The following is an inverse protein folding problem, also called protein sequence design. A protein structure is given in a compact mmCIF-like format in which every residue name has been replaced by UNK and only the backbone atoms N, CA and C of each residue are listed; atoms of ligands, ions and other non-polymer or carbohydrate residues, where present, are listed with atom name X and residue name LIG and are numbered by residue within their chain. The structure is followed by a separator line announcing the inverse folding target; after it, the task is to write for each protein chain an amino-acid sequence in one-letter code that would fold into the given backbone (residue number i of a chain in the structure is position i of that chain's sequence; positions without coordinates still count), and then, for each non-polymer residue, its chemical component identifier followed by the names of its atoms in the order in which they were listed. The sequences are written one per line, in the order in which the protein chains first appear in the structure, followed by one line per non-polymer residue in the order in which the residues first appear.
data_IF_708681675993
#
_entry.id   IF_708681675993
#
_cell.length_a   1.000
_cell.length_b   1.000
_cell.length_c   1.000
_cell.angle_alpha   90.00
_cell.angle_beta   90.00
_cell.angle_gamma   90.00
#
_symmetry.space_group_name_H-M   'P 1'
#
loop_
_entity.id
_entity.type
_entity.pdbx_description
1 polymer ?
#
# COMPACT_ATOMS: atom_id res chain seq x y z
N UNK A 1 -8.85 -20.85 7.06
CA UNK A 1 -8.30 -20.09 6.08
C UNK A 1 -6.97 -20.47 5.83
N UNK A 2 -7.25 -21.05 4.34
CA UNK A 2 -5.53 -21.55 3.40
C UNK A 2 -5.12 -20.70 3.07
N UNK A 3 -3.83 -19.76 3.85
CA UNK A 3 -2.95 -19.10 2.99
C UNK A 3 -2.61 -19.96 1.58
N UNK A 4 -2.96 -19.22 0.38
CA UNK A 4 -2.72 -19.30 -0.67
C UNK A 4 -1.19 -19.78 -0.95
N UNK A 5 -0.37 -20.11 -1.46
CA UNK A 5 0.93 -20.80 -1.30
C UNK A 5 1.85 -19.76 -2.44
N UNK A 6 2.31 -18.57 -3.00
CA UNK A 6 2.85 -17.73 -3.66
C UNK A 6 1.77 -16.36 -3.72
N UNK A 7 1.04 -16.08 -3.18
CA UNK A 7 0.79 -14.62 -3.39
C UNK A 7 1.47 -13.43 -2.46
N UNK A 8 2.28 -14.10 -1.40
CA UNK A 8 3.35 -13.78 -0.48
C UNK A 8 4.36 -13.42 -0.97
N UNK A 9 5.02 -14.13 -2.49
CA UNK A 9 6.37 -13.71 -3.17
C UNK A 9 6.60 -12.50 -3.90
N UNK A 10 6.80 -11.38 -3.43
CA UNK A 10 7.32 -10.17 -3.76
C UNK A 10 8.23 -9.76 -4.98
N UNK A 11 9.23 -10.91 -5.82
CA UNK A 11 9.91 -11.04 -6.58
C UNK A 11 8.74 -11.13 -8.07
N UNK A 12 7.89 -12.25 -7.54
CA UNK A 12 7.12 -12.32 -8.74
C UNK A 12 5.94 -11.43 -9.40
N UNK A 13 5.66 -10.23 -8.09
CA UNK A 13 5.09 -9.45 -8.34
C UNK A 13 5.47 -8.26 -8.63
N UNK A 14 6.94 -8.03 -8.64
CA UNK A 14 8.09 -6.96 -9.00
C UNK A 14 7.77 -7.37 -10.31
N UNK A 15 8.17 -9.05 -10.58
CA UNK A 15 8.32 -9.32 -12.35
C UNK A 15 7.00 -9.02 -12.85
N UNK A 16 5.73 -9.56 -12.76
CA UNK A 16 4.36 -9.10 -13.25
C UNK A 16 4.44 -7.46 -13.32
N UNK A 17 4.92 -6.94 -12.26
CA UNK A 17 4.73 -5.13 -12.48
C UNK A 17 5.75 -4.61 -13.88
N UNK A 18 7.17 -5.51 -13.96
CA UNK A 18 7.87 -4.67 -14.94
C UNK A 18 7.45 -5.51 -16.65
N UNK A 19 6.61 -6.83 -16.42
CA UNK A 19 6.43 -7.23 -17.61
C UNK A 19 5.12 -6.58 -18.27
N UNK A 20 3.74 -5.92 -17.41
CA UNK A 20 3.15 -5.11 -17.48
C UNK A 20 3.74 -3.70 -17.84
N UNK A 21 4.94 -3.45 -16.97
CA UNK A 21 4.88 -1.99 -17.30
C UNK A 21 5.53 -1.98 -18.62
N UNK A 22 6.58 -3.09 -19.01
CA UNK A 22 7.47 -3.31 -20.49
C UNK A 22 6.42 -2.68 -21.67
N UNK A 23 5.22 -3.04 -21.24
CA UNK A 23 4.31 -3.48 -22.30
C UNK A 23 3.24 -2.19 -22.61
N UNK A 24 3.46 -0.99 -21.18
CA UNK A 24 2.66 -0.06 -21.35
C UNK A 24 1.35 -0.44 -21.18
N UNK A 25 1.09 -1.33 -20.63
CA UNK A 25 -0.51 -1.84 -19.84
C UNK A 25 -0.80 -1.88 -18.20
N UNK A 26 0.31 -1.51 -17.56
CA UNK A 26 0.41 -2.05 -16.16
C UNK A 26 -0.59 -0.70 -15.36
N UNK A 27 -0.91 0.47 -16.29
CA UNK A 27 -1.88 1.54 -15.41
C UNK A 27 -3.20 1.00 -15.36
N UNK A 28 -3.63 0.57 -16.99
CA UNK A 28 -5.01 0.45 -17.49
C UNK A 28 -5.36 -0.73 -16.71
N UNK A 29 -4.18 -1.90 -16.48
CA UNK A 29 -4.71 -3.23 -15.52
C UNK A 29 -4.99 -3.38 -14.07
N UNK A 30 -4.22 -1.98 -13.42
CA UNK A 30 -4.69 -1.40 -12.62
C UNK A 30 -6.03 -0.93 -12.09
N UNK A 31 -6.29 -0.27 -13.08
CA UNK A 31 -7.54 0.86 -13.20
C UNK A 31 -8.47 -0.12 -13.59
N UNK A 32 -8.81 -0.84 -14.03
CA UNK A 32 -10.13 -2.18 -14.47
C UNK A 32 -9.89 -2.77 -13.04
N UNK A 33 -9.34 -3.60 -12.74
CA UNK A 33 -9.11 -4.02 -11.13
C UNK A 33 -9.50 -3.45 -9.72
N UNK A 34 -8.87 -2.46 -9.72
CA UNK A 34 -9.48 -1.23 -8.88
C UNK A 34 -11.23 -0.85 -8.81
N UNK A 35 -11.35 -0.55 -10.22
CA UNK A 35 -12.67 -0.28 -10.33
C UNK A 35 -13.47 -1.48 -10.13
N UNK A 36 -13.56 -2.57 -10.31
CA UNK A 36 -14.24 -4.16 -10.26
C UNK A 36 -14.11 -4.10 -8.94
N UNK A 37 -12.99 -3.78 -7.87
CA UNK A 37 -13.60 -3.90 -6.46
C UNK A 37 -13.69 -3.18 -5.98
N UNK A 38 -13.85 -1.85 -6.26
CA UNK A 38 -14.74 -0.57 -5.67
C UNK A 38 -16.47 -1.00 -5.97
N UNK A 39 -16.45 -1.66 -6.93
CA UNK A 39 -17.76 -1.75 -7.81
C UNK A 39 -18.58 -3.23 -6.93
N UNK A 40 -17.74 -4.28 -6.85
CA UNK A 40 -18.03 -5.11 -5.90
C UNK A 40 -17.89 -5.21 -4.68
N UNK A 41 -17.34 -4.47 -4.07
CA UNK A 41 -17.59 -3.87 -2.66
C UNK A 41 -18.95 -3.57 -1.82
N UNK A 42 -19.06 -4.40 -0.98
CA UNK A 42 -20.38 -4.27 0.10
C UNK A 42 -19.80 -3.03 1.07
N UNK A 43 -18.98 -2.42 1.32
CA UNK A 43 -18.18 -1.99 2.84
C UNK A 43 -17.09 -1.10 2.17
N UNK A 44 -17.23 -0.17 2.74
CA UNK A 44 -15.87 0.55 2.49
C UNK A 44 -14.53 0.95 3.15
N UNK A 45 -15.29 0.13 4.25
CA UNK A 45 -14.14 -0.48 5.12
C UNK A 45 -13.17 -1.64 4.69
N UNK A 46 -13.43 -2.43 4.04
CA UNK A 46 -13.00 -4.13 3.45
C UNK A 46 -12.08 -3.09 2.09
N UNK A 47 -12.45 -1.78 1.41
CA UNK A 47 -11.32 -2.24 0.62
C UNK A 47 -10.16 -2.00 0.50
N UNK A 48 -9.59 -2.63 -0.34
CA UNK A 48 -8.22 -2.92 -0.30
C UNK A 48 -7.49 -3.11 0.69
N UNK A 49 -8.18 -3.85 1.40
CA UNK A 49 -7.38 -4.14 2.69
C UNK A 49 -6.91 -5.91 2.69
N UNK A 50 -7.42 -6.66 2.24
CA UNK A 50 -7.54 -8.15 1.91
C UNK A 50 -6.01 -7.98 0.92
N UNK A 51 -5.50 -9.25 1.33
CA UNK A 51 -4.63 -9.80 1.08
C UNK A 51 -4.34 -10.44 -0.56
N UNK A 52 -4.28 -9.74 -1.97
CA UNK A 52 -4.58 -10.63 -3.24
C UNK A 52 -3.90 -10.27 -4.20
N UNK A 53 -4.11 -10.61 -5.50
CA UNK A 53 -3.47 -9.90 -6.46
C UNK A 53 -3.60 -8.67 -6.93
N UNK A 54 -4.47 -8.06 -6.30
CA UNK A 54 -4.48 -6.61 -7.17
C UNK A 54 -3.58 -5.95 -5.97
N UNK A 55 -3.58 -6.09 -4.67
CA UNK A 55 -3.18 -5.30 -3.55
C UNK A 55 -1.80 -5.67 -3.07
N UNK A 56 -1.45 -7.02 -3.72
CA UNK A 56 0.21 -7.09 -3.88
C UNK A 56 0.85 -6.30 -5.08
N UNK A 57 0.22 -6.07 -6.46
CA UNK A 57 0.70 -5.73 -7.42
C UNK A 57 0.76 -3.96 -7.13
N UNK A 58 0.00 -3.47 -6.59
CA UNK A 58 -0.37 -2.11 -6.41
C UNK A 58 0.72 -1.86 -5.29
N UNK A 59 1.11 -2.82 -3.89
CA UNK A 59 2.17 -2.46 -3.62
C UNK A 59 3.50 -3.00 -3.83
N UNK A 60 3.94 -3.83 -5.03
CA UNK A 60 4.78 -3.74 -6.18
C UNK A 60 5.00 -2.09 -6.46
N UNK A 61 4.04 -2.15 -7.54
CA UNK A 61 3.92 -0.59 -7.97
C UNK A 61 4.17 0.82 -7.20
N UNK A 62 3.82 0.96 -6.02
CA UNK A 62 4.15 1.89 -5.01
C UNK A 62 5.47 1.48 -4.63
N UNK A 63 6.10 0.48 -4.45
CA UNK A 63 7.39 0.19 -3.84
C UNK A 63 8.34 1.22 -5.18
N UNK A 64 8.15 0.95 -6.08
CA UNK A 64 8.85 1.20 -7.21
C UNK A 64 8.84 2.41 -7.85
N UNK A 65 7.55 3.20 -7.88
CA UNK A 65 7.61 4.46 -7.74
C UNK A 65 7.86 5.50 -6.59
N UNK A 66 7.17 4.97 -5.08
CA UNK A 66 8.01 5.86 -4.01
C UNK A 66 9.20 5.22 -3.46
N UNK A 67 10.14 4.90 -3.85
CA UNK A 67 11.76 4.35 -3.56
C UNK A 67 12.10 5.24 -3.03
N UNK A 68 11.80 6.66 -3.29
CA UNK A 68 12.35 7.76 -2.71
C UNK A 68 11.83 8.26 -1.55
N UNK A 69 10.71 8.24 -2.15
CA UNK A 69 9.62 8.64 -0.39
C UNK A 69 10.39 7.96 0.52
N UNK A 70 10.19 6.93 0.60
CA UNK A 70 10.47 5.62 1.57
C UNK A 70 11.88 5.87 2.47
N UNK A 71 13.13 6.79 1.57
CA UNK A 71 14.34 7.33 1.52
C UNK A 71 14.27 8.18 2.71
N UNK A 72 13.33 9.43 2.11
CA UNK A 72 13.38 10.49 2.87
C UNK A 72 12.61 10.77 4.25
N UNK A 73 11.48 9.53 3.90
CA UNK A 73 11.20 9.70 5.04
C UNK A 73 11.33 8.55 6.44
N UNK A 74 12.02 7.37 6.05
CA UNK A 74 12.48 6.59 6.97
C UNK A 74 14.04 6.72 7.75
N UNK A 75 14.92 6.97 6.87
CA UNK A 75 16.32 7.61 7.03
C UNK A 75 16.21 8.53 8.38
N UNK A 76 15.41 9.66 8.22
CA UNK A 76 15.63 10.72 9.20
C UNK A 76 14.63 10.24 10.44
N UNK A 77 13.95 9.38 10.42
CA UNK A 77 13.12 8.38 11.68
C UNK A 77 13.83 8.20 12.19
N UNK A 78 14.67 7.02 11.42
CA UNK A 78 15.63 6.11 11.79
C UNK A 78 16.73 6.63 12.82
N UNK A 79 17.46 7.68 12.46
CA UNK A 79 18.82 7.99 13.04
C UNK A 79 18.09 8.65 13.91
N UNK A 80 17.08 9.76 13.77
CA UNK A 80 16.49 10.40 15.66
C UNK A 80 16.10 9.10 16.39
N UNK A 81 15.74 7.92 16.50
CA UNK A 81 15.61 6.93 17.29
C UNK A 81 16.79 6.36 18.07
N UNK A 82 17.59 6.15 16.77
CA UNK A 82 19.06 6.21 17.11
C UNK A 82 20.21 6.57 17.96
N UNK A 83 19.50 7.93 17.83
CA UNK A 83 20.79 8.79 18.38
C UNK A 83 19.78 9.12 19.93
N UNK A 84 18.47 8.61 20.81
CA UNK A 84 18.16 8.55 22.03
C UNK A 84 18.87 7.60 22.73
N UNK A 85 18.83 8.59 23.88
CA UNK A 85 19.48 8.24 24.99
C UNK A 85 18.93 7.23 25.93
N UNK A 86 17.51 6.83 25.27
CA UNK A 86 16.89 5.65 26.21
C UNK A 86 15.51 4.98 25.08
N UNK A 87 15.06 4.00 25.63
CA UNK A 87 14.67 3.25 25.02
C UNK A 87 12.93 3.95 25.14
N UNK A 88 12.27 3.64 23.42
CA UNK A 88 10.87 4.02 23.77
C UNK A 88 10.32 2.81 24.16
N UNK A 89 9.91 2.98 25.24
CA UNK A 89 8.45 1.68 25.91
C UNK A 89 7.28 2.97 26.22
N UNK A 90 6.24 2.70 26.01
CA UNK A 90 5.39 3.59 26.14
C UNK A 90 4.82 2.69 26.94
N UNK A 91 4.63 1.08 27.38
CA UNK A 91 3.93 0.76 28.48
C UNK A 91 4.42 0.41 29.72
N UNK A 92 3.51 1.07 30.61
CA UNK A 92 3.32 1.79 31.75
C UNK A 92 3.88 0.23 32.82
N UNK A 93 3.47 -0.98 32.35
CA UNK A 93 3.52 -1.94 32.98
C UNK A 93 4.81 -2.45 32.50
N UNK A 94 5.76 -2.42 31.76
CA UNK A 94 7.11 -2.38 31.65
C UNK A 94 7.80 -1.58 32.57
N UNK A 95 7.93 -0.16 32.18
CA UNK A 95 9.21 0.64 32.67
C UNK A 95 7.73 1.65 33.58
N UNK A 96 8.72 2.63 34.74
CA UNK A 96 7.70 3.59 35.00
C UNK A 96 7.07 4.30 34.54
N UNK A 97 5.99 5.06 34.94
CA UNK A 97 5.19 6.17 34.66
C UNK A 97 6.43 7.74 33.76
N UNK A 98 6.89 7.43 34.19
CA UNK A 98 7.75 8.83 33.77
C UNK A 98 8.45 8.88 32.60
N UNK A 99 9.09 7.78 32.51
CA UNK A 99 9.44 6.81 31.29
C UNK A 99 8.63 6.95 30.58
N UNK A 100 7.74 6.07 30.64
CA UNK A 100 6.41 5.69 29.21
C UNK A 100 6.03 7.11 28.98
N UNK A 101 5.84 8.46 29.74
CA UNK A 101 5.26 9.91 28.93
C UNK A 101 6.23 9.76 28.72
N UNK A 102 8.04 10.50 29.00
CA UNK A 102 8.68 10.25 28.03
C UNK A 102 9.16 10.00 26.44
N UNK A 103 8.75 8.67 26.84
CA UNK A 103 8.27 7.93 25.16
C UNK A 103 7.67 8.49 24.19
N UNK A 104 6.07 8.67 25.00
CA UNK A 104 4.98 9.22 24.42
C UNK A 104 5.18 10.60 23.48
N UNK A 105 5.82 11.44 24.89
CA UNK A 105 6.39 12.58 23.82
C UNK A 105 7.37 12.49 22.82
N UNK A 106 8.27 11.83 22.80
CA UNK A 106 9.65 12.03 22.37
C UNK A 106 8.61 10.90 20.17
N UNK A 107 7.71 10.57 20.77
CA UNK A 107 7.44 9.68 19.77
C UNK A 107 6.55 10.25 18.86
N UNK A 108 5.48 11.64 19.56
CA UNK A 108 4.73 12.46 19.23
C UNK A 108 5.64 14.07 18.40
N UNK A 109 6.85 14.35 19.06
CA UNK A 109 7.94 14.84 18.42
C UNK A 109 8.65 14.51 17.43
N UNK A 110 8.78 12.88 17.41
CA UNK A 110 9.67 12.60 15.63
C UNK A 110 8.56 12.67 15.10
N UNK A 111 7.31 12.17 15.11
CA UNK A 111 6.55 12.12 14.07
C UNK A 111 5.92 13.79 13.60
N UNK A 112 6.00 14.51 14.76
CA UNK A 112 5.83 16.24 14.40
C UNK A 112 6.75 16.53 13.46
N UNK A 113 8.37 16.47 13.95
CA UNK A 113 8.95 17.15 12.92
C UNK A 113 9.93 16.45 11.78
N UNK A 114 9.54 14.84 11.89
CA UNK A 114 10.10 14.47 10.18
C UNK A 114 9.30 13.78 9.27
N UNK A 115 7.38 14.10 10.01
CA UNK A 115 6.74 13.56 9.16
C UNK A 115 6.00 14.68 8.77
N UNK A 116 4.81 14.72 9.79
CA UNK A 116 3.61 16.05 9.52
C UNK A 116 4.02 17.34 9.34
N UNK A 117 5.28 17.96 9.70
CA UNK A 117 5.71 19.38 9.05
C UNK A 117 6.42 18.89 7.90
N UNK A 118 6.50 17.88 7.34
CA UNK A 118 7.13 17.78 6.32
C UNK A 118 6.76 17.12 5.09
N UNK A 119 5.26 17.11 5.12
CA UNK A 119 4.14 16.67 4.13
C UNK A 119 4.07 17.12 2.97
N UNK A 120 4.26 18.99 2.59
CA UNK A 120 4.11 18.86 1.67
C UNK A 120 5.72 18.91 0.84
N UNK A 121 6.40 18.79 1.37
CA UNK A 121 7.76 18.08 0.82
C UNK A 121 7.65 16.58 0.32
N UNK A 122 6.81 16.20 0.79
CA UNK A 122 7.00 14.23 0.52
C UNK A 122 6.05 14.67 -1.04
N UNK A 123 5.31 15.50 -1.33
CA UNK A 123 4.30 15.41 -2.52
C UNK A 123 4.99 15.31 -3.66
N UNK A 124 6.47 16.15 -3.66
CA UNK A 124 7.49 15.92 -4.54
C UNK A 124 7.49 14.20 -5.03
N UNK A 125 7.78 13.71 -4.36
CA UNK A 125 8.19 12.08 -4.58
C UNK A 125 7.53 11.49 -5.05
N UNK A 126 5.49 11.90 -5.19
CA UNK A 126 4.89 11.00 -5.95
C UNK A 126 4.95 11.33 -7.55
N UNK A 127 5.06 10.18 -8.23
CA UNK A 127 5.49 10.24 -9.24
C UNK A 127 3.55 11.10 -10.32
N UNK A 128 3.70 11.29 -11.58
CA UNK A 128 2.29 11.23 -12.30
C UNK A 128 1.28 10.00 -12.24
N UNK A 129 2.19 8.52 -12.19
CA UNK A 129 1.01 7.66 -12.48
C UNK A 129 0.87 7.51 -10.58
N UNK A 130 1.01 7.54 -9.51
CA UNK A 130 0.43 7.21 -8.64
C UNK A 130 -0.27 7.81 -8.38
N UNK A 131 -0.44 9.63 -8.49
CA UNK A 131 -0.95 10.60 -8.22
C UNK A 131 -2.84 10.51 -9.22
N UNK A 132 -1.97 9.82 -10.38
CA UNK A 132 -3.26 9.53 -11.30
C UNK A 132 -4.28 8.31 -10.31
N UNK A 133 -3.39 7.37 -10.61
CA UNK A 133 -4.40 5.96 -9.78
C UNK A 133 -5.21 6.37 -8.39
N UNK A 134 -4.60 7.32 -7.47
CA UNK A 134 -4.42 7.82 -6.31
C UNK A 134 -6.23 8.43 -6.40
N UNK A 135 -5.89 9.86 -7.70
CA UNK A 135 -7.41 10.34 -8.07
C UNK A 135 -8.39 9.97 -8.29
N UNK A 136 -8.11 8.30 -9.62
CA UNK A 136 -8.81 7.56 -9.73
C UNK A 136 -9.39 6.47 -8.84
N UNK A 137 -8.90 6.10 -7.71
CA UNK A 137 -9.46 5.70 -6.26
C UNK A 137 -10.40 6.80 -5.75
N UNK A 138 -9.84 7.78 -5.42
CA UNK A 138 -10.66 9.84 -4.45
C UNK A 138 -11.89 9.04 -5.26
N UNK A 139 -11.51 9.30 -6.54
CA UNK A 139 -13.22 9.56 -7.29
C UNK A 139 -13.99 8.45 -7.55
N UNK A 140 -13.58 7.03 -7.82
CA UNK A 140 -14.72 5.78 -7.80
C UNK A 140 -15.10 5.81 -6.30
N UNK A 141 -14.23 5.91 -5.64
CA UNK A 141 -14.60 5.74 -3.70
C UNK A 141 -15.86 6.81 -3.78
N UNK A 142 -15.49 7.88 -3.72
CA UNK A 142 -16.28 8.93 -3.25
C UNK A 142 -17.98 9.14 -4.20
N UNK A 143 -18.08 8.13 -5.26
CA UNK A 143 -19.32 7.96 -6.36
C UNK A 143 -19.66 7.04 -5.64
N UNK A 144 -19.34 6.07 -4.93
CA UNK A 144 -20.16 5.02 -4.31
C UNK A 144 -20.39 4.89 -2.69
N UNK A 145 -19.07 5.78 -1.90
CA UNK A 145 -19.06 5.49 -0.89
C UNK A 145 -18.96 7.33 -0.47
N UNK A 146 -19.68 8.22 -0.26
CA UNK A 146 -19.51 9.26 -0.09
C UNK A 146 -19.04 9.94 1.55
N UNK A 147 -17.90 10.40 1.16
CA UNK A 147 -16.53 11.00 2.52
C UNK A 147 -15.64 9.59 2.65
N UNK A 148 -15.68 8.75 1.90
CA UNK A 148 -14.50 7.69 1.65
C UNK A 148 -13.64 7.53 0.67
N UNK A 149 -13.24 8.43 0.13
CA UNK A 149 -12.42 9.14 -0.52
C UNK A 149 -10.79 8.92 -0.26
N UNK A 150 -10.43 10.01 0.86
CA UNK A 150 -9.38 10.31 1.36
C UNK A 150 -9.11 8.84 2.38
N UNK A 151 -9.84 8.51 3.12
CA UNK A 151 -9.96 7.07 3.99
C UNK A 151 -8.89 6.19 3.41
N UNK A 152 -9.74 5.70 2.11
CA UNK A 152 -9.80 4.50 1.24
C UNK A 152 -8.28 5.05 0.69
N UNK A 153 -7.60 5.96 0.30
CA UNK A 153 -6.27 6.56 -0.50
C UNK A 153 -5.58 6.18 0.66
N UNK A 154 -5.99 7.23 1.94
CA UNK A 154 -5.10 7.02 2.99
C UNK A 154 -4.53 5.64 3.59
N UNK A 155 -5.63 4.90 3.95
CA UNK A 155 -5.97 3.61 4.03
C UNK A 155 -4.70 2.49 3.70
N UNK A 156 -5.14 2.99 2.14
CA UNK A 156 -4.52 2.15 1.23
C UNK A 156 -2.44 2.16 1.00
N UNK A 157 -2.29 3.65 0.97
CA UNK A 157 -1.10 4.07 1.05
C UNK A 157 -0.18 3.70 2.17
N UNK A 158 -0.75 4.06 3.30
CA UNK A 158 0.08 3.46 4.57
C UNK A 158 -0.30 2.27 4.85
N UNK A 159 -0.81 1.41 4.47
CA UNK A 159 -1.34 0.09 4.96
C UNK A 159 -0.15 -0.71 3.90
N UNK A 160 -0.18 -0.19 2.80
CA UNK A 160 0.46 -1.20 1.59
C UNK A 160 1.83 -0.34 1.28
N UNK A 161 2.64 0.78 1.70
CA UNK A 161 3.25 1.16 1.57
C UNK A 161 3.98 1.54 3.27
N UNK A 162 3.28 2.65 3.27
CA UNK A 162 4.41 3.24 4.22
C UNK A 162 4.34 2.28 5.84
N UNK A 163 3.29 1.98 6.39
CA UNK A 163 3.81 0.54 7.32
C UNK A 163 4.94 -0.37 6.61
N UNK A 164 4.67 -0.87 5.65
CA UNK A 164 5.95 -1.83 5.20
C UNK A 164 6.98 -1.00 5.70
N UNK A 165 7.46 -0.58 4.64
CA UNK A 165 8.79 0.78 4.74
C UNK A 165 9.29 0.73 5.93
N UNK A 166 8.43 1.04 7.29
CA UNK A 166 8.48 1.56 8.46
C UNK A 166 9.44 0.09 9.44
N UNK A 167 8.23 -1.02 8.81
CA UNK A 167 8.25 -1.96 10.10
C UNK A 167 9.84 -2.87 9.49
N UNK A 168 10.18 -2.72 7.93
CA UNK A 168 10.84 -3.25 7.21
C UNK A 168 11.79 -2.70 6.59
N UNK A 169 12.75 -1.66 7.03
CA UNK A 169 13.38 -0.56 6.28
C UNK A 169 14.11 -1.16 5.10
N UNK A 170 15.24 -2.60 5.47
CA UNK A 170 16.23 -3.04 5.03
C UNK A 170 15.92 -4.08 3.47
N UNK A 171 14.54 -4.24 3.58
CA UNK A 171 13.97 -4.93 2.33
C UNK A 171 13.43 -3.59 1.06
N UNK A 172 13.17 -3.12 1.83
CA UNK A 172 12.98 -1.74 0.41
C UNK A 172 13.54 -0.81 0.48
N UNK A 173 14.84 -0.54 1.48
CA UNK A 173 15.72 0.34 0.55
C UNK A 173 16.73 -0.42 1.15
N UNK A 174 17.51 -0.70 -0.11
CA UNK A 174 18.74 -1.02 0.12
C UNK A 174 19.74 -0.85 0.40
N UNK A 175 19.94 0.43 0.60
CA UNK A 175 21.19 1.57 1.15
C UNK A 175 21.06 1.87 2.46
N UNK A 176 20.08 1.21 3.41
CA UNK A 176 19.78 0.94 4.22
C UNK A 176 20.46 0.49 5.18
N UNK A 177 20.96 0.98 6.56
CA UNK A 177 21.62 -0.30 7.47
C UNK A 177 20.48 -1.27 8.19
N UNK A 178 20.42 -2.55 8.46
CA UNK A 178 19.67 -3.11 9.19
C UNK A 178 19.26 -2.17 10.68
N UNK A 179 18.21 -1.83 10.80
CA UNK A 179 17.80 -1.32 12.54
C UNK A 179 17.89 -2.86 13.95
N UNK A 180 18.64 -2.22 14.73
CA UNK A 180 18.66 -2.84 15.86
C UNK A 180 17.35 -3.30 16.49
N UNK A 181 17.33 -4.36 17.31
CA UNK A 181 15.85 -4.78 17.65
C UNK A 181 15.17 -3.57 18.13
N UNK A 182 15.79 -2.96 19.45
CA UNK A 182 15.15 -1.75 19.85
C UNK A 182 14.73 -0.80 18.76
N UNK A 183 15.88 -0.23 17.68
CA UNK A 183 15.13 0.89 16.86
C UNK A 183 13.88 -0.01 15.93
N UNK A 184 13.61 -1.38 15.85
CA UNK A 184 12.61 -2.13 15.08
C UNK A 184 11.59 -2.09 15.71
N UNK A 185 11.53 -2.27 16.97
CA UNK A 185 10.30 -1.97 17.68
C UNK A 185 9.79 -0.48 17.64
N UNK A 186 10.93 0.58 18.04
CA UNK A 186 9.88 1.85 17.79
C UNK A 186 9.90 2.12 16.11
N UNK A 187 9.96 1.88 15.67
CA UNK A 187 9.44 1.92 13.90
C UNK A 187 8.24 1.38 13.97
N UNK A 188 8.24 0.16 14.88
CA UNK A 188 6.67 -0.48 14.50
C UNK A 188 5.41 0.48 15.39
N UNK A 189 6.01 1.05 16.43
CA UNK A 189 5.12 2.19 16.95
C UNK A 189 4.61 3.17 16.08
N UNK A 190 6.17 3.85 15.63
CA UNK A 190 5.59 5.13 14.64
C UNK A 190 4.42 4.83 13.73
N UNK A 191 4.78 3.55 12.55
CA UNK A 191 4.17 2.57 11.83
C UNK A 191 2.71 2.54 12.48
N UNK A 192 2.53 1.84 13.75
CA UNK A 192 1.35 1.93 14.32
C UNK A 192 0.22 3.66 13.99
N UNK A 193 1.12 4.27 14.78
CA UNK A 193 0.46 5.46 15.31
C UNK A 193 0.28 6.45 13.80
N UNK A 194 1.02 6.24 12.55
CA UNK A 194 0.48 6.53 11.15
C UNK A 194 -0.49 5.80 10.87
N UNK A 195 -0.83 4.67 10.86
CA UNK A 195 -1.72 3.48 10.33
C UNK A 195 -2.84 4.05 10.98
N UNK A 196 -3.10 4.57 12.40
CA UNK A 196 -4.44 4.58 13.23
C UNK A 196 -4.46 6.60 12.70
N UNK A 197 -3.42 7.06 11.93
CA UNK A 197 -4.05 8.46 11.17
C UNK A 197 -4.61 8.50 10.17
N UNK A 198 -3.74 7.03 9.17
CA UNK A 198 -4.83 6.72 8.11
C UNK A 198 -5.78 6.28 8.12
N UNK A 199 -6.30 5.59 8.97
CA UNK A 199 -7.97 4.88 9.63
C UNK A 199 -8.57 5.95 9.71
N UNK A 200 -8.65 7.56 10.24
CA UNK A 200 -9.64 8.57 10.59
C UNK A 200 -10.54 8.08 11.93
N UNK A 201 -10.22 7.06 12.48
CA UNK A 201 -11.27 6.86 13.41
C UNK A 201 -11.49 7.73 14.57
N UNK A 202 -12.70 8.01 15.01
CA UNK A 202 -12.93 8.91 16.64
C UNK A 202 -12.12 8.57 17.78
N UNK A 203 -11.91 6.96 17.75
CA UNK A 203 -11.31 6.40 18.77
C UNK A 203 -10.26 5.62 17.88
N UNK A 204 -9.04 6.12 18.23
CA UNK A 204 -8.02 5.57 16.73
C UNK A 204 -7.39 4.72 18.04
N UNK A 205 -7.06 4.47 19.06
CA UNK A 205 -7.09 3.58 19.97
C UNK A 205 -7.67 3.08 21.31
N UNK A 206 -7.78 1.53 21.55
CA UNK A 206 -8.49 1.11 22.80
C UNK A 206 -7.30 0.45 23.41
N UNK A 207 -6.41 0.34 23.33
CA UNK A 207 -5.20 -0.11 24.17
C UNK A 207 -4.65 0.62 24.90
N UNK A 208 -4.68 0.29 26.41
CA UNK A 208 -4.31 1.85 27.83
C UNK A 208 -2.98 2.34 27.03
N UNK A 209 -1.95 1.47 26.58
CA UNK A 209 -0.29 2.04 26.78
C UNK A 209 -0.80 3.01 25.50
N UNK A 210 -1.65 3.11 24.45
CA UNK A 210 -1.45 3.53 23.13
C UNK A 210 -2.19 5.20 23.63
N UNK A 211 -3.43 4.73 24.06
CA UNK A 211 -4.41 5.91 24.17
C UNK A 211 -4.07 7.37 24.32
N UNK A 212 -2.89 7.74 25.16
CA UNK A 212 -2.21 8.77 24.82
C UNK A 212 -2.19 9.81 23.61
N UNK A 213 -1.81 9.09 22.84
CA UNK A 213 -1.63 9.26 21.00
C UNK A 213 -3.43 9.75 20.64
N UNK A 214 -4.51 9.52 21.01
CA UNK A 214 -5.53 9.90 20.34
C UNK A 214 -6.03 10.85 20.21
N UNK A 215 -5.86 11.93 20.88
CA UNK A 215 -5.53 13.68 20.62
C UNK A 215 -4.43 14.09 19.48
N UNK A 216 -3.23 13.26 20.05
CA UNK A 216 -2.22 13.37 19.28
C UNK A 216 -2.61 13.12 17.58
N UNK A 217 -3.31 11.81 16.69
CA UNK A 217 -3.92 11.32 16.04
C UNK A 217 -4.75 12.48 15.01
N UNK A 218 -5.50 12.30 16.05
CA UNK A 218 -7.30 13.45 15.60
C UNK A 218 -6.81 14.34 15.29
N UNK A 219 -5.57 15.36 15.96
CA UNK A 219 -5.11 16.90 15.27
C UNK A 219 -4.86 16.60 14.02
N UNK A 220 -4.00 15.42 13.94
CA UNK A 220 -3.49 15.26 12.00
C UNK A 220 -4.47 14.70 10.96
N UNK A 221 -6.07 14.98 11.19
CA UNK A 221 -6.63 14.86 10.27
C UNK A 221 -7.04 15.22 9.15
N UNK A 222 -6.98 16.66 9.23
CA UNK A 222 -6.88 17.93 8.19
C UNK A 222 -5.34 18.16 7.43
N UNK A 223 -4.22 17.62 8.06
CA UNK A 223 -3.07 18.24 7.71
C UNK A 223 -2.63 16.60 6.56
N UNK A 224 -2.70 15.76 7.24
CA UNK A 224 -3.17 14.25 6.27
C UNK A 224 -4.00 14.51 5.04
N UNK A 225 -5.54 14.94 5.36
CA UNK A 225 -6.18 14.77 4.05
C UNK A 225 -5.80 15.84 2.79
N UNK A 226 -4.83 17.49 3.48
CA UNK A 226 -4.79 18.08 2.79
C UNK A 226 -3.37 17.39 2.06
N UNK A 227 -2.59 16.74 2.43
CA UNK A 227 -1.57 15.60 1.73
C UNK A 227 -2.23 14.81 0.42
N UNK A 228 -3.30 14.52 1.05
CA UNK A 228 -3.77 13.11 0.47
C UNK A 228 -4.85 13.46 -0.95
N UNK A 229 -5.20 14.97 -0.43
CA UNK A 229 -5.36 16.09 -1.92
C UNK A 229 -4.54 15.76 -3.04
N UNK A 230 -3.62 16.67 -2.32
CA UNK A 230 -2.50 16.89 -3.54
C UNK A 230 -1.85 15.95 -3.85
N UNK A 231 -1.62 14.79 -3.48
CA UNK A 231 -1.31 13.56 -4.35
C UNK A 231 -2.06 12.70 -4.46
N UNK A 232 -3.89 13.22 -4.80
CA UNK A 232 -4.54 12.76 -5.74
C UNK A 232 -5.18 13.97 -6.87
N UNK A 233 -4.57 14.37 -7.47
CA UNK A 233 -4.62 15.78 -8.56
C UNK A 233 -4.37 15.51 -9.78
N UNK A 234 -3.91 14.49 -10.12
CA UNK A 234 -4.07 14.14 -11.52
C UNK A 234 -5.03 13.68 -12.37
N UNK A 235 -5.98 14.25 -13.13
CA UNK A 235 -7.05 13.29 -13.68
C UNK A 235 -7.28 12.63 -15.15
N UNK A 236 -6.05 12.67 -15.90
CA UNK A 236 -5.69 12.58 -16.87
C UNK A 236 -4.55 11.28 -16.89
N UNK A 237 -4.71 10.27 -17.57
CA UNK A 237 -3.98 9.44 -17.59
C UNK A 237 -2.24 9.79 -18.20
N UNK A 238 -1.75 9.50 -17.52
CA UNK A 238 0.18 9.90 -18.18
C UNK A 238 0.29 9.31 -19.23
N UNK A 239 0.62 10.00 -20.22
CA UNK A 239 0.65 9.16 -21.51
C UNK A 239 2.27 8.59 -21.31
N UNK A 240 1.77 7.14 -21.59
CA UNK A 240 3.31 6.91 -21.89
C UNK A 240 3.55 6.49 -23.45
N UNK A 241 4.53 6.92 -23.94
CA UNK A 241 5.67 6.69 -25.85
C UNK A 241 4.40 5.76 -26.38
N UNK A 242 4.12 4.68 -25.77
CA UNK A 242 3.45 3.49 -26.61
C UNK A 242 1.93 3.73 -26.16
N UNK A 243 1.29 4.36 -27.28
CA UNK A 243 -0.65 3.48 -27.21
C UNK A 243 -0.68 2.81 -27.76
N UNK A 244 -1.06 2.25 -26.49
CA UNK A 244 -1.59 0.43 -26.51
C UNK A 244 -2.79 0.05 -26.63
N UNK A 245 -3.38 -0.75 -28.11
CA UNK A 245 -4.73 -1.05 -28.45
C UNK A 245 -5.05 -2.11 -27.22
N UNK A 246 -6.58 -2.03 -27.22
CA UNK A 246 -6.86 -2.86 -26.16
C UNK A 246 -6.86 -4.50 -26.67
N UNK A 247 -6.81 -4.60 -27.59
CA UNK A 247 -6.25 -6.13 -28.19
C UNK A 247 -4.44 -6.41 -27.69
N UNK A 248 -3.81 -5.77 -27.76
CA UNK A 248 -2.53 -6.12 -27.35
C UNK A 248 -2.70 -5.75 -25.85
N UNK A 249 -3.28 -5.27 -24.93
CA UNK A 249 -3.32 -5.28 -23.61
C UNK A 249 -3.77 -6.89 -23.43
N UNK A 250 -5.11 -7.20 -24.18
CA UNK A 250 -5.31 -8.56 -24.09
C UNK A 250 -4.61 -10.18 -24.27
N UNK A 251 -3.57 -9.43 -25.37
CA UNK A 251 -2.61 -10.60 -25.70
C UNK A 251 -1.48 -10.35 -24.71
N UNK A 252 -0.90 -9.28 -24.39
CA UNK A 252 0.26 -9.32 -23.10
C UNK A 252 -0.29 -9.86 -21.71
N UNK A 253 -1.56 -9.90 -21.26
CA UNK A 253 -1.89 -10.82 -20.55
C UNK A 253 -1.88 -11.84 -20.63
N UNK A 254 -2.32 -12.64 -21.71
CA UNK A 254 -2.73 -13.43 -21.90
C UNK A 254 -0.77 -13.92 -22.14
N UNK A 255 -0.03 -13.36 -22.62
CA UNK A 255 1.88 -13.99 -22.36
C UNK A 255 2.26 -13.90 -20.93
N UNK A 256 1.54 -13.01 -19.81
CA UNK A 256 1.78 -12.65 -18.49
C UNK A 256 1.32 -14.11 -17.87
N UNK A 257 -0.12 -14.68 -18.14
CA UNK A 257 -0.78 -15.50 -17.83
C UNK A 257 -0.35 -16.60 -18.67
N UNK A 258 0.74 -17.16 -19.52
CA UNK A 258 1.28 -18.39 -20.01
C UNK A 258 2.40 -18.41 -19.43
N UNK A 259 3.23 -17.32 -18.67
CA UNK A 259 4.17 -16.93 -17.82
C UNK A 259 3.60 -17.65 -16.45
N UNK A 260 2.53 -17.92 -16.39
CA UNK A 260 1.68 -18.14 -15.50
C UNK A 260 1.70 -19.67 -15.39
N UNK A 261 1.52 -20.37 -16.37
CA UNK A 261 1.06 -21.69 -16.74
C UNK A 261 2.34 -22.63 -16.87
N UNK A 262 3.62 -21.58 -17.09
CA UNK A 262 4.72 -22.56 -16.64
C UNK A 262 4.92 -22.57 -15.55
N UNK A 263 4.20 -22.30 -14.41
CA UNK A 263 4.62 -22.98 -13.19
C UNK A 263 4.17 -24.13 -13.03
N UNK A 264 5.32 -25.01 -12.20
CA UNK A 264 4.65 -26.45 -11.31
C UNK A 264 3.11 -27.08 -11.72
N UNK A 265 2.85 -27.66 -12.30
CA UNK A 265 1.83 -28.67 -12.55
C UNK A 265 0.72 -28.40 -11.50
N UNK A 266 1.33 -28.50 -10.41
CA UNK A 266 0.03 -28.78 -9.05
C UNK A 266 0.00 -27.05 -8.86
N UNK A 267 0.41 -26.07 -9.01
CA UNK A 267 0.32 -24.38 -8.82
C UNK A 267 -1.21 -24.15 -9.92
N UNK A 268 -0.71 -24.56 -11.03
CA UNK A 268 -1.92 -24.40 -12.35
C UNK A 268 -2.88 -24.98 -11.78
N UNK A 269 -3.10 -26.03 -10.77
CA UNK A 269 -3.85 -27.60 -11.22
C UNK A 269 -5.19 -26.30 -9.98
N UNK A 270 -4.62 -25.52 -8.83
CA UNK A 270 -5.28 -25.21 -8.01
C UNK A 270 -5.22 -23.76 -8.03
N UNK A 271 -4.84 -23.11 -8.86
CA UNK A 271 -5.33 -21.67 -9.56
C UNK A 271 -6.24 -21.30 -10.48
N UNK A 272 -6.47 -22.82 -11.57
CA UNK A 272 -7.58 -22.68 -12.02
C UNK A 272 -9.05 -23.39 -11.13
N UNK A 273 -8.87 -23.95 -10.05
CA UNK A 273 -9.73 -24.42 -9.48
C UNK A 273 -10.48 -23.24 -8.36
N UNK A 274 -9.81 -22.03 -8.06
CA UNK A 274 -10.30 -20.98 -7.38
C UNK A 274 -10.62 -19.98 -8.25
N UNK A 275 -10.32 -19.67 -9.73
CA UNK A 275 -11.23 -19.30 -10.71
C UNK A 275 -12.44 -19.49 -11.06
N UNK A 276 -12.67 -20.85 -10.95
CA UNK A 276 -14.11 -21.76 -11.02
C UNK A 276 -15.08 -21.66 -9.98
N UNK A 277 -14.14 -21.31 -8.40
CA UNK A 277 -15.00 -20.54 -7.27
C UNK A 277 -15.11 -19.61 -7.52
N UNK A 278 -15.48 -18.57 -8.68
CA UNK A 278 -15.79 -17.06 -8.73
C UNK A 278 -16.68 -16.97 -10.03
N UNK A 279 -17.82 -16.78 -9.60
CA UNK A 279 -19.63 -16.24 -10.29
C UNK A 279 -18.81 -15.68 -11.73
N UNK A 280 -18.48 -16.34 -12.52
CA UNK A 280 -18.27 -15.50 -13.85
C UNK A 280 -16.91 -15.72 -14.64
N UNK A 281 -15.94 -15.80 -13.53
CA UNK A 281 -14.40 -15.60 -14.01
C UNK A 281 -14.09 -16.79 -15.14
N UNK A 282 -14.32 -17.74 -14.76
CA UNK A 282 -14.24 -19.27 -15.40
C UNK A 282 -14.34 -18.83 -16.48
N UNK A 283 -15.85 -18.30 -17.02
CA UNK A 283 -16.47 -18.52 -17.96
C UNK A 283 -15.33 -17.50 -19.62
N UNK A 284 -15.21 -16.62 -18.69
CA UNK A 284 -14.34 -15.32 -19.26
C UNK A 284 -12.86 -15.61 -19.50
N UNK A 285 -12.41 -16.75 -18.42
CA UNK A 285 -11.11 -17.58 -18.53
C UNK A 285 -11.70 -18.20 -20.06
N UNK A 286 -12.14 -19.54 -19.47
CA UNK A 286 -12.44 -20.37 -20.62
C UNK A 286 -12.49 -20.55 -22.00
N UNK A 287 -13.03 -19.10 -22.22
CA UNK A 287 -13.45 -18.41 -23.91
C UNK A 287 -12.21 -17.85 -24.21
N UNK A 288 -11.40 -17.34 -23.37
CA UNK A 288 -10.49 -16.49 -23.91
C UNK A 288 -9.32 -18.17 -24.30
N UNK A 289 -9.46 -18.70 -23.62
CA UNK A 289 -8.21 -20.20 -23.78
C UNK A 289 -8.23 -20.64 -24.81
N UNK A 290 -9.63 -21.18 -25.10
CA UNK A 290 -10.59 -22.07 -26.20
C UNK A 290 -10.69 -21.48 -27.78
N UNK A 291 -10.63 -20.12 -27.66
CA UNK A 291 -10.41 -19.61 -28.86
C UNK A 291 -8.40 -19.41 -29.18
N UNK A 292 -7.79 -19.26 -28.37
CA UNK A 292 -6.38 -19.62 -28.79
C UNK A 292 -5.88 -21.25 -29.22
N UNK A 293 -6.71 -21.71 -28.60
CA UNK A 293 -6.37 -23.58 -29.29
C UNK A 293 -7.12 -23.43 -31.24
N UNK A 294 -8.02 -22.54 -31.16
CA UNK A 294 -8.34 -22.87 -32.96
C UNK A 294 -7.61 -21.97 -33.84
N UNK A 295 -6.50 -21.47 -33.70
CA UNK A 295 -5.79 -20.96 -34.61
C UNK A 295 -4.25 -21.14 -34.66
#
# INVERSE_FOLDING_TARGET
MLKMPGLDNPEMWDSIRETLSGEGVLIQVLMTNLQEQIEKSSDSNQLFRENNGLTHLMGSFLKKELKNLGVVLVVPILREIENLNFTLEIDPTKVNFHESVKSVQALQRILGEYVFDRLNSFEDEFTPNVKFIFQFIKTEVEKKYKGCGFITVGGFLFLRFITPILVMPKRFLSNVTEPSQASRRSLMLVAKVMQAIANQSIEPFNELCMTAFNDYVVSQYVSVNVFLDHISSIEEMPTTETTVSESHVYNTVEMVLNGIVNLMPLYKMEFFKLLEQQRGMAYQFIHVVENVQRK
#
